data_IF_436881455297
#
_entry.id   IF_436881455297
#
_cell.length_a   1.000
_cell.length_b   1.000
_cell.length_c   1.000
_cell.angle_alpha   90.00
_cell.angle_beta   90.00
_cell.angle_gamma   90.00
#
_symmetry.space_group_name_H-M   'P 1'
#
loop_
_entity.id
_entity.type
_entity.pdbx_description
1 polymer ?
#
# COMPACT_ATOMS: atom_id res chain seq x y z
N UNK A 1 -59.15 -23.25 -46.14
CA UNK A 1 -58.76 -21.99 -46.71
C UNK A 1 -59.21 -21.05 -45.71
N UNK A 2 -58.52 -20.49 -44.67
CA UNK A 2 -58.80 -19.10 -43.97
C UNK A 2 -57.24 -18.30 -44.07
N UNK A 3 -57.20 -17.30 -44.30
CA UNK A 3 -56.13 -16.41 -44.42
C UNK A 3 -54.98 -16.72 -43.38
N UNK A 4 -53.97 -16.47 -43.55
CA UNK A 4 -52.50 -15.96 -42.28
C UNK A 4 -52.41 -15.06 -41.56
N UNK A 5 -53.03 -15.19 -40.79
CA UNK A 5 -52.29 -13.71 -40.08
C UNK A 5 -50.88 -13.32 -40.27
N UNK A 6 -49.94 -12.04 -40.71
CA UNK A 6 -48.36 -12.23 -40.45
C UNK A 6 -48.15 -11.91 -38.87
N UNK A 7 -47.32 -12.38 -38.19
CA UNK A 7 -47.20 -12.08 -37.31
C UNK A 7 -45.86 -11.03 -37.27
N UNK A 8 -45.92 -9.78 -36.65
CA UNK A 8 -45.42 -8.91 -36.65
C UNK A 8 -43.98 -9.21 -35.78
N UNK A 9 -42.73 -9.46 -36.71
CA UNK A 9 -41.39 -9.25 -36.25
C UNK A 9 -41.49 -8.34 -35.09
N UNK A 10 -41.16 -8.63 -33.87
CA UNK A 10 -40.45 -7.72 -32.95
C UNK A 10 -39.15 -7.66 -33.49
N UNK A 11 -38.70 -5.64 -33.25
CA UNK A 11 -37.81 -5.55 -33.96
C UNK A 11 -37.13 -5.27 -32.39
N UNK A 12 -35.90 -6.32 -32.32
CA UNK A 12 -35.33 -6.36 -31.20
C UNK A 12 -35.17 -5.11 -30.64
N UNK A 13 -35.81 -4.09 -29.48
CA UNK A 13 -34.72 -3.29 -28.93
C UNK A 13 -33.43 -3.32 -28.05
N UNK A 14 -32.60 -2.84 -29.19
CA UNK A 14 -31.15 -2.88 -28.80
C UNK A 14 -31.36 -2.00 -27.72
N UNK A 15 -31.00 -2.46 -26.34
CA UNK A 15 -30.75 -1.86 -24.87
C UNK A 15 -30.01 -0.90 -25.41
N UNK A 16 -30.12 0.11 -24.84
CA UNK A 16 -28.88 1.28 -25.40
C UNK A 16 -27.71 0.85 -23.39
N UNK A 17 -26.31 0.92 -24.30
CA UNK A 17 -25.73 0.29 -23.19
C UNK A 17 -25.38 2.38 -22.47
N UNK A 18 -25.56 1.86 -20.89
CA UNK A 18 -25.43 3.00 -20.26
C UNK A 18 -24.63 3.90 -20.31
N UNK A 19 -24.47 5.12 -20.64
CA UNK A 19 -23.76 5.90 -20.56
C UNK A 19 -22.07 5.91 -19.73
N UNK A 20 -22.28 5.71 -18.11
CA UNK A 20 -20.90 5.01 -17.27
C UNK A 20 -20.47 3.93 -17.92
N UNK A 21 -20.84 2.89 -18.46
CA UNK A 21 -20.84 1.69 -19.24
C UNK A 21 -19.99 2.11 -20.20
N UNK A 22 -19.93 2.81 -21.18
CA UNK A 22 -19.18 3.14 -22.43
C UNK A 22 -18.21 3.62 -21.99
N UNK A 23 -17.98 5.10 -21.13
CA UNK A 23 -17.54 5.24 -20.31
C UNK A 23 -16.30 4.15 -19.75
N UNK A 24 -16.52 3.24 -18.84
CA UNK A 24 -15.54 2.25 -18.57
C UNK A 24 -15.07 1.89 -19.46
N UNK A 25 -15.45 1.32 -20.80
CA UNK A 25 -14.64 0.49 -21.54
C UNK A 25 -13.73 1.49 -22.59
N UNK A 26 -14.26 2.72 -22.54
CA UNK A 26 -13.39 3.79 -23.17
C UNK A 26 -11.73 3.96 -22.47
N UNK A 27 -11.87 4.08 -20.71
CA UNK A 27 -11.38 3.69 -19.65
C UNK A 27 -10.16 2.50 -20.20
N UNK A 28 -11.01 1.52 -20.62
CA UNK A 28 -10.10 0.65 -20.66
C UNK A 28 -8.87 0.21 -21.80
N UNK A 29 -10.12 0.64 -22.94
CA UNK A 29 -9.16 1.13 -24.53
C UNK A 29 -8.28 2.21 -24.51
N UNK A 30 -8.11 2.76 -23.50
CA UNK A 30 -6.96 3.81 -23.37
C UNK A 30 -5.92 3.61 -22.63
N UNK A 31 -6.04 2.60 -21.66
CA UNK A 31 -5.22 2.10 -20.96
C UNK A 31 -4.45 0.95 -21.93
N UNK A 32 -4.98 0.49 -22.56
CA UNK A 32 -4.68 -0.83 -23.80
C UNK A 32 -3.77 0.21 -24.92
N UNK A 33 -4.53 0.62 -25.13
CA UNK A 33 -3.45 1.91 -26.17
C UNK A 33 -1.92 2.87 -25.65
N UNK A 34 -2.16 2.78 -24.29
CA UNK A 34 -1.41 3.30 -23.53
C UNK A 34 0.23 1.77 -23.17
N UNK A 35 -0.21 0.76 -23.20
CA UNK A 35 0.19 -0.35 -23.18
C UNK A 35 1.95 -0.53 -22.92
N UNK A 36 1.82 -0.24 -24.15
CA UNK A 36 3.39 -0.44 -24.39
C UNK A 36 4.60 0.59 -23.59
N UNK A 37 3.74 1.68 -23.12
CA UNK A 37 4.61 3.27 -22.71
C UNK A 37 4.26 3.11 -21.30
N UNK A 38 3.78 2.01 -21.10
CA UNK A 38 3.19 1.51 -19.39
C UNK A 38 4.19 0.29 -18.70
N UNK A 39 4.26 -0.31 -19.95
CA UNK A 39 5.22 -1.48 -19.99
C UNK A 39 6.59 -1.28 -19.86
N UNK A 40 6.99 -0.35 -20.81
CA UNK A 40 8.33 0.64 -21.12
C UNK A 40 8.96 1.14 -19.46
N UNK A 41 7.90 2.04 -18.92
CA UNK A 41 7.91 2.58 -17.33
C UNK A 41 8.09 1.56 -16.59
N UNK A 42 7.65 0.43 -16.16
CA UNK A 42 7.40 -0.77 -15.28
C UNK A 42 8.70 -1.59 -15.14
N UNK A 43 9.04 -1.76 -16.74
CA UNK A 43 10.65 -2.01 -17.10
C UNK A 43 12.01 -1.26 -16.53
N UNK A 44 11.84 -0.10 -16.59
CA UNK A 44 12.81 1.03 -16.49
C UNK A 44 12.68 0.84 -15.18
N UNK A 45 11.78 0.82 -14.21
CA UNK A 45 11.58 1.28 -12.64
C UNK A 45 12.38 -0.31 -12.74
N UNK A 46 11.89 -1.39 -13.02
CA UNK A 46 12.43 -2.80 -12.15
C UNK A 46 13.71 -3.12 -12.63
N UNK A 47 14.47 -2.51 -13.76
CA UNK A 47 15.88 -2.59 -14.23
C UNK A 47 16.58 -1.78 -13.34
N UNK A 48 16.51 -0.78 -12.81
CA UNK A 48 17.64 -0.17 -11.57
C UNK A 48 16.59 -0.24 -10.47
N UNK A 49 16.59 -1.00 -9.36
CA UNK A 49 16.04 -1.19 -8.24
C UNK A 49 17.34 0.14 -7.59
N UNK A 50 16.50 0.65 -6.53
CA UNK A 50 16.99 1.66 -5.53
C UNK A 50 15.96 1.59 -4.39
N UNK A 51 16.64 1.85 -3.11
CA UNK A 51 16.21 1.52 -1.87
C UNK A 51 15.42 2.43 -1.66
N UNK A 52 14.55 2.59 -0.22
CA UNK A 52 13.63 3.40 -0.03
C UNK A 52 14.74 5.02 -0.06
N UNK A 53 14.19 6.00 0.03
CA UNK A 53 14.25 7.55 -0.02
C UNK A 53 15.34 7.64 -1.59
N UNK A 54 15.85 6.71 -1.88
CA UNK A 54 17.49 6.80 -3.52
C UNK A 54 16.55 6.72 -4.26
N UNK A 55 14.82 6.60 -4.57
CA UNK A 55 14.45 6.35 -5.36
C UNK A 55 14.27 7.32 -6.82
N UNK A 56 15.86 7.71 -6.99
CA UNK A 56 15.66 8.54 -8.06
C UNK A 56 15.36 8.66 -9.53
N UNK A 57 15.94 7.32 -9.75
CA UNK A 57 15.92 6.78 -11.32
C UNK A 57 14.24 6.76 -11.61
N UNK A 58 14.01 6.17 -10.70
CA UNK A 58 12.35 5.47 -10.73
C UNK A 58 11.30 6.85 -10.78
N UNK A 59 11.47 7.95 -9.72
CA UNK A 59 11.25 9.51 -9.39
C UNK A 59 11.09 10.22 -11.20
N UNK A 60 12.30 10.32 -11.60
CA UNK A 60 12.78 10.47 -12.78
C UNK A 60 11.60 9.61 -14.04
N UNK A 61 11.91 8.69 -14.10
CA UNK A 61 10.81 8.16 -15.08
C UNK A 61 9.34 8.38 -14.82
N UNK A 62 8.61 8.07 -13.66
CA UNK A 62 7.33 8.43 -13.26
C UNK A 62 7.11 9.91 -13.97
N UNK A 63 7.85 10.69 -13.57
CA UNK A 63 7.64 12.52 -13.55
C UNK A 63 7.96 12.78 -15.27
N UNK A 64 8.86 12.18 -15.86
CA UNK A 64 9.08 12.00 -17.51
C UNK A 64 8.20 11.75 -17.80
N UNK A 65 7.77 10.38 -17.68
CA UNK A 65 6.13 10.00 -18.04
C UNK A 65 4.90 10.91 -18.33
N UNK A 66 4.69 11.37 -16.82
CA UNK A 66 3.10 12.37 -16.97
C UNK A 66 3.93 13.68 -17.56
N UNK A 67 4.86 14.09 -18.01
CA UNK A 67 5.47 15.62 -18.27
C UNK A 67 4.99 15.18 -20.12
N UNK A 68 5.47 14.06 -20.75
CA UNK A 68 5.56 13.46 -21.86
C UNK A 68 3.99 13.12 -22.10
N UNK A 69 3.06 12.82 -21.14
CA UNK A 69 1.90 11.95 -21.86
C UNK A 69 0.80 12.59 -22.57
N UNK A 70 0.79 12.29 -24.00
CA UNK A 70 -0.22 13.20 -24.81
C UNK A 70 -1.17 13.51 -24.38
N UNK A 71 -1.89 14.45 -25.07
CA UNK A 71 -0.78 16.15 -25.47
C UNK A 71 -0.33 16.38 -24.76
N UNK A 72 1.19 16.41 -25.22
CA UNK A 72 2.30 16.99 -24.37
C UNK A 72 1.73 18.19 -23.32
N UNK A 73 2.13 18.56 -21.89
CA UNK A 73 2.01 19.32 -21.16
C UNK A 73 0.57 19.15 -20.60
N UNK A 74 -0.49 17.72 -20.82
CA UNK A 74 -1.59 18.19 -20.52
C UNK A 74 -1.94 17.42 -18.89
N UNK A 75 -0.66 17.26 -18.02
CA UNK A 75 -0.42 17.26 -16.85
C UNK A 75 0.23 18.12 -16.11
N UNK A 76 0.04 18.63 -14.80
CA UNK A 76 1.00 19.70 -13.84
C UNK A 76 1.77 18.79 -13.26
N UNK A 77 2.69 18.52 -13.43
CA UNK A 77 3.42 17.81 -12.81
C UNK A 77 4.81 18.38 -11.78
N UNK A 78 4.58 17.89 -10.56
CA UNK A 78 5.31 18.70 -9.39
C UNK A 78 5.97 17.94 -8.91
N UNK A 79 7.30 17.68 -9.47
CA UNK A 79 8.79 17.23 -8.65
C UNK A 79 9.01 17.01 -7.39
N UNK A 80 10.01 16.19 -6.65
CA UNK A 80 10.33 16.45 -5.41
C UNK A 80 9.24 17.04 -4.35
N UNK A 81 7.81 16.38 -4.55
CA UNK A 81 6.65 16.89 -3.81
C UNK A 81 6.88 16.16 -2.25
N UNK A 82 6.90 17.21 -1.12
CA UNK A 82 7.35 16.89 0.18
C UNK A 82 8.39 16.18 0.53
N UNK A 83 8.70 15.39 -0.66
CA UNK A 83 9.95 14.78 -0.29
C UNK A 83 11.15 14.90 -1.62
N UNK A 84 12.30 14.12 -1.39
CA UNK A 84 13.24 14.36 -2.82
C UNK A 84 12.92 13.65 -3.85
N UNK A 85 12.30 12.48 -3.22
CA UNK A 85 11.78 10.85 -4.44
C UNK A 85 10.25 10.80 -4.47
N UNK A 86 9.74 11.88 -3.84
CA UNK A 86 8.07 12.12 -4.43
C UNK A 86 7.42 12.99 -5.67
N UNK A 87 6.24 12.37 -5.89
CA UNK A 87 6.05 13.49 -7.22
C UNK A 87 4.67 13.69 -6.93
N UNK A 88 4.33 14.84 -7.44
CA UNK A 88 2.61 14.88 -7.62
C UNK A 88 2.26 15.25 -8.95
N UNK A 89 1.48 14.59 -9.76
CA UNK A 89 0.99 15.07 -11.00
C UNK A 89 -0.32 15.29 -11.23
N UNK A 90 -0.68 16.30 -11.83
CA UNK A 90 -2.49 16.92 -11.37
C UNK A 90 -2.79 17.04 -13.21
N UNK A 91 -4.10 16.54 -13.60
CA UNK A 91 -4.94 16.63 -14.28
C UNK A 91 -6.45 17.20 -14.00
N UNK A 92 -7.03 17.89 -14.67
CA UNK A 92 -8.13 18.65 -14.91
C UNK A 92 -9.17 18.41 -15.93
N UNK A 93 -9.99 18.03 -16.21
CA UNK A 93 -10.94 18.46 -17.90
C UNK A 93 -10.87 19.79 -18.14
N UNK A 94 -10.23 20.23 -19.37
CA UNK A 94 -10.10 21.11 -19.77
C UNK A 94 -11.88 21.70 -20.27
N UNK A 95 -12.06 23.26 -20.26
CA UNK A 95 -13.23 23.76 -20.39
C UNK A 95 -13.93 24.05 -19.46
N UNK A 96 -15.34 24.42 -19.75
CA UNK A 96 -16.10 24.82 -18.74
C UNK A 96 -16.96 23.35 -18.59
N UNK A 97 -16.47 23.68 -16.64
CA UNK A 97 -17.12 22.81 -15.96
C UNK A 97 -18.45 23.29 -15.47
N UNK A 98 -19.01 21.70 -15.27
CA UNK A 98 -20.11 21.57 -14.64
C UNK A 98 -20.40 22.44 -13.07
N UNK A 99 -21.13 22.70 -12.72
CA UNK A 99 -20.88 23.59 -11.16
C UNK A 99 -21.37 22.69 -10.24
N UNK A 100 -20.44 22.70 -8.98
CA UNK A 100 -20.17 21.84 -7.72
C UNK A 100 -18.56 21.94 -7.28
N UNK A 101 -18.52 21.32 -6.22
CA UNK A 101 -17.57 21.18 -5.49
C UNK A 101 -16.58 19.67 -6.42
N UNK A 102 -15.02 20.19 -7.14
CA UNK A 102 -14.50 19.08 -7.63
C UNK A 102 -14.13 18.19 -6.23
N UNK A 103 -14.11 16.82 -7.28
CA UNK A 103 -14.13 15.35 -6.26
C UNK A 103 -12.48 15.56 -6.78
N UNK A 104 -11.91 15.28 -6.15
CA UNK A 104 -10.28 14.96 -5.79
C UNK A 104 -9.87 13.68 -5.63
N UNK A 105 -9.54 12.80 -6.81
CA UNK A 105 -8.96 11.70 -7.05
C UNK A 105 -7.63 10.98 -6.76
N UNK A 106 -6.94 10.00 -5.71
CA UNK A 106 -5.62 10.26 -5.51
C UNK A 106 -5.86 8.48 -6.14
N UNK A 107 -4.30 8.53 -7.21
CA UNK A 107 -3.43 7.22 -7.75
C UNK A 107 -2.08 7.22 -6.57
N UNK A 108 -2.06 5.87 -6.35
CA UNK A 108 -0.87 6.13 -5.74
C UNK A 108 0.41 5.33 -6.25
N UNK A 109 1.51 5.17 -6.79
CA UNK A 109 2.72 4.96 -6.94
C UNK A 109 3.77 4.71 -6.12
N UNK A 110 4.29 3.43 -5.89
CA UNK A 110 5.18 3.02 -5.01
C UNK A 110 6.45 2.57 -6.23
N UNK A 111 7.99 2.89 -5.52
CA UNK A 111 8.78 2.06 -6.49
C UNK A 111 10.09 2.15 -5.94
N UNK A 112 10.02 1.66 -4.82
CA UNK A 112 11.10 1.31 -3.76
C UNK A 112 11.31 -0.09 -4.25
N UNK A 113 12.52 -0.09 -3.52
CA UNK A 113 13.35 -1.63 -3.74
C UNK A 113 13.84 -2.49 -2.35
N UNK A 114 14.25 -3.69 -2.61
CA UNK A 114 14.33 -4.33 -1.24
C UNK A 114 16.05 -4.75 -1.10
N UNK A 115 16.68 -4.48 -0.66
CA UNK A 115 17.90 -4.82 -0.46
C UNK A 115 18.32 -5.88 -0.63
N UNK A 116 19.12 -6.13 -1.83
CA UNK A 116 20.03 -7.09 -2.45
C UNK A 116 18.58 -7.80 -3.38
N UNK A 117 17.60 -8.00 -3.32
CA UNK A 117 16.53 -8.83 -3.86
C UNK A 117 15.88 -7.78 -5.18
N UNK A 118 16.28 -6.56 -5.25
CA UNK A 118 15.21 -5.31 -6.01
C UNK A 118 13.63 -5.66 -5.94
N UNK A 119 13.06 -5.20 -6.55
CA UNK A 119 11.37 -5.13 -7.00
C UNK A 119 10.81 -6.34 -6.59
N UNK A 120 11.29 -6.84 -5.37
CA UNK A 120 10.73 -8.23 -4.91
C UNK A 120 9.34 -8.18 -4.10
N UNK A 121 8.82 -6.88 -4.26
CA UNK A 121 7.80 -6.80 -3.63
C UNK A 121 6.58 -6.02 -5.23
N UNK A 122 7.44 -6.06 -6.13
CA UNK A 122 6.61 -5.63 -7.14
C UNK A 122 6.05 -3.96 -7.16
N UNK A 123 7.12 -3.46 -6.80
CA UNK A 123 6.66 -1.89 -6.89
C UNK A 123 6.83 -1.08 -8.26
N UNK A 124 7.51 -1.87 -8.78
CA UNK A 124 7.12 -1.25 -10.33
C UNK A 124 5.94 -1.41 -11.03
N UNK A 125 5.33 -2.53 -10.74
CA UNK A 125 4.01 -3.06 -11.24
C UNK A 125 2.64 -2.28 -10.48
N UNK A 126 2.90 -1.31 -8.98
CA UNK A 126 2.17 -0.60 -8.21
C UNK A 126 2.45 0.65 -9.12
N UNK A 127 3.37 1.12 -9.58
CA UNK A 127 3.85 2.54 -10.05
C UNK A 127 3.00 2.42 -11.42
N UNK A 128 2.97 1.32 -12.48
CA UNK A 128 2.11 1.11 -13.47
C UNK A 128 0.91 1.27 -13.45
N UNK A 129 0.40 0.59 -12.28
CA UNK A 129 -1.49 0.48 -12.14
C UNK A 129 -1.63 1.37 -11.75
N UNK A 130 -0.86 2.34 -10.86
CA UNK A 130 -1.10 3.61 -10.39
C UNK A 130 -1.51 4.83 -11.90
N UNK A 131 -0.78 4.82 -12.61
CA UNK A 131 -0.39 5.82 -13.54
C UNK A 131 -1.37 5.46 -14.68
N UNK A 132 -1.42 4.14 -14.71
CA UNK A 132 -2.23 3.40 -16.10
C UNK A 132 -3.88 3.66 -15.63
N UNK A 133 -4.45 3.62 -14.53
CA UNK A 133 -5.66 3.66 -14.14
C UNK A 133 -6.08 5.10 -13.97
N UNK A 134 -5.00 6.22 -13.38
CA UNK A 134 -5.32 7.56 -13.81
C UNK A 134 -5.71 7.98 -15.14
N UNK A 135 -4.51 7.50 -16.58
CA UNK A 135 -4.78 7.64 -17.96
C UNK A 135 -6.17 7.36 -18.09
N UNK A 136 -6.44 5.77 -17.53
CA UNK A 136 -7.63 5.35 -18.20
C UNK A 136 -9.09 6.52 -17.69
N UNK A 137 -8.71 6.74 -16.42
CA UNK A 137 -10.00 7.63 -15.83
C UNK A 137 -10.04 9.32 -17.09
N UNK A 138 -8.45 9.68 -16.60
CA UNK A 138 -8.62 11.14 -17.91
C UNK A 138 -9.08 10.46 -19.42
N UNK A 139 -9.10 9.25 -19.85
CA UNK A 139 -9.53 9.22 -21.53
C UNK A 139 -10.84 8.92 -21.64
N UNK A 140 -11.51 8.67 -21.04
CA UNK A 140 -12.99 8.86 -20.25
C UNK A 140 -13.57 9.87 -20.15
N UNK A 141 -13.10 10.47 -19.75
CA UNK A 141 -13.65 12.17 -18.95
C UNK A 141 -13.55 12.93 -20.43
N UNK A 142 -12.05 12.69 -21.23
CA UNK A 142 -11.92 13.06 -22.65
C UNK A 142 -12.98 12.82 -23.32
N UNK A 143 -13.68 11.98 -23.49
CA UNK A 143 -14.36 11.04 -24.20
C UNK A 143 -15.71 11.57 -23.94
N UNK A 144 -16.37 12.52 -23.31
CA UNK A 144 -17.82 12.82 -23.20
C UNK A 144 -18.04 13.72 -23.83
N UNK A 145 -19.26 13.36 -24.62
CA UNK A 145 -19.80 14.76 -25.34
C UNK A 145 -20.32 15.63 -25.18
N UNK A 146 -20.53 15.98 -23.65
CA UNK A 146 -21.25 16.95 -22.14
C UNK A 146 -19.66 17.48 -21.35
N UNK A 147 -19.56 18.46 -20.85
CA UNK A 147 -19.06 18.30 -19.96
C UNK A 147 -19.21 17.90 -18.84
N UNK A 148 -17.94 17.47 -18.62
CA UNK A 148 -17.29 16.37 -17.54
C UNK A 148 -17.68 17.14 -16.30
N UNK A 149 -17.92 16.26 -15.09
CA UNK A 149 -18.28 16.88 -13.44
C UNK A 149 -17.16 17.28 -13.14
N UNK A 150 -16.86 17.86 -12.06
CA UNK A 150 -16.00 18.85 -11.97
C UNK A 150 -15.28 17.52 -11.04
N UNK A 151 -14.39 17.22 -11.60
CA UNK A 151 -12.72 15.75 -11.24
C UNK A 151 -11.23 16.75 -11.35
N UNK A 152 -10.60 16.47 -10.29
CA UNK A 152 -9.21 16.62 -10.10
C UNK A 152 -9.05 14.92 -10.06
N UNK A 153 -7.86 14.93 -11.18
CA UNK A 153 -7.04 13.16 -10.61
C UNK A 153 -5.53 13.41 -10.54
N UNK A 154 -5.01 13.10 -9.90
CA UNK A 154 -3.89 13.63 -9.25
C UNK A 154 -3.12 12.26 -8.54
N UNK A 155 -1.66 11.91 -9.41
CA UNK A 155 -1.13 10.62 -9.13
C UNK A 155 -0.06 11.31 -7.92
N UNK A 156 0.15 10.63 -7.07
CA UNK A 156 1.61 10.58 -5.76
C UNK A 156 2.22 9.53 -6.09
N UNK A 157 3.07 10.23 -6.24
CA UNK A 157 4.91 9.23 -6.11
C UNK A 157 4.63 8.91 -4.59
N UNK A 158 4.78 7.80 -3.90
CA UNK A 158 4.70 7.45 -2.30
C UNK A 158 6.09 6.74 -2.51
N UNK A 159 7.45 7.06 -2.36
CA UNK A 159 8.80 6.59 -1.95
C UNK A 159 8.82 5.41 -0.32
N UNK A 160 9.98 4.89 -0.52
CA UNK A 160 9.88 4.82 1.05
C UNK A 160 9.06 3.78 1.74
N UNK A 161 8.00 3.00 0.68
CA UNK A 161 7.02 1.86 1.87
C UNK A 161 7.62 0.78 2.60
N UNK A 162 9.00 0.31 1.96
CA UNK A 162 9.32 -1.12 2.80
C UNK A 162 10.18 -0.54 3.84
N UNK A 163 10.94 0.57 3.91
CA UNK A 163 11.91 1.02 5.14
C UNK A 163 11.27 2.38 5.51
N UNK A 164 11.17 2.62 6.08
CA UNK A 164 10.53 4.14 6.83
C UNK A 164 9.04 5.19 6.56
N UNK A 165 8.45 4.34 5.88
CA UNK A 165 7.51 5.10 5.83
C UNK A 165 6.93 6.28 4.87
N UNK A 166 7.47 6.12 3.52
CA UNK A 166 7.25 7.46 3.38
C UNK A 166 5.73 8.06 2.91
N UNK A 167 4.64 7.65 3.23
CA UNK A 167 3.32 8.38 2.83
C UNK A 167 3.25 8.80 3.91
N UNK A 168 3.87 8.66 5.45
CA UNK A 168 3.21 9.15 6.61
C UNK A 168 4.38 10.63 6.72
N UNK A 169 5.54 10.38 5.94
CA UNK A 169 6.27 11.72 5.67
C UNK A 169 5.49 12.31 4.78
N UNK A 170 4.90 12.27 3.58
CA UNK A 170 3.82 12.68 2.52
C UNK A 170 2.40 13.30 3.59
N UNK A 171 1.96 12.04 4.49
CA UNK A 171 0.75 12.90 5.03
C UNK A 171 0.93 13.97 6.16
N UNK A 172 2.79 13.71 6.95
CA UNK A 172 3.02 14.64 7.27
C UNK A 172 2.76 16.48 6.67
N UNK A 173 3.27 16.23 5.37
CA UNK A 173 4.04 17.64 4.78
C UNK A 173 2.51 18.07 3.77
N UNK A 174 1.39 17.52 3.89
CA UNK A 174 -0.14 17.83 3.29
C UNK A 174 -0.18 17.05 2.38
N UNK A 175 0.23 16.15 1.95
CA UNK A 175 0.25 15.56 0.57
C UNK A 175 -1.26 15.19 0.55
N UNK A 176 -2.20 14.85 1.11
CA UNK A 176 -3.41 13.95 0.91
C UNK A 176 -4.29 14.63 1.46
N UNK A 177 -4.20 16.13 2.03
CA UNK A 177 -5.26 17.20 2.03
C UNK A 177 -5.87 17.53 0.67
N UNK A 178 -7.54 17.29 1.55
CA UNK A 178 -8.45 17.50 0.30
C UNK A 178 -8.46 16.65 -0.66
N UNK A 179 -7.93 15.23 -0.29
CA UNK A 179 -8.31 14.45 -1.59
C UNK A 179 -9.69 13.72 -1.12
N UNK A 180 -10.77 13.43 -1.74
CA UNK A 180 -11.38 12.42 -1.61
C UNK A 180 -11.66 11.24 -1.59
N UNK A 181 -11.01 10.68 -2.26
CA UNK A 181 -10.56 8.82 -2.79
C UNK A 181 -9.60 8.54 -2.90
N UNK A 182 -8.90 7.85 -2.78
CA UNK A 182 -7.57 7.60 -3.01
C UNK A 182 -7.53 5.75 -3.53
N UNK A 183 -6.38 5.49 -4.50
CA UNK A 183 -6.91 3.86 -5.43
C UNK A 183 -5.01 3.73 -5.40
N UNK A 184 -5.13 2.59 -5.09
CA UNK A 184 -3.55 1.85 -5.00
C UNK A 184 -4.05 0.43 -4.98
N UNK A 185 -3.06 -0.55 -5.91
CA UNK A 185 -3.49 -2.08 -6.09
C UNK A 185 -1.62 -2.30 -6.00
N UNK A 186 -1.49 -3.70 -4.96
CA UNK A 186 -0.56 -4.31 -4.79
C UNK A 186 -0.04 -5.70 -5.53
N UNK A 187 0.79 -6.21 -6.19
CA UNK A 187 0.89 -7.25 -7.11
C UNK A 187 0.93 -8.71 -5.72
N UNK A 188 0.14 -9.47 -6.15
CA UNK A 188 0.17 -10.62 -5.22
C UNK A 188 0.20 -11.97 -5.89
N UNK A 189 0.12 -13.02 -5.38
CA UNK A 189 -0.41 -14.27 -5.94
C UNK A 189 -1.66 -14.75 -5.92
N UNK A 190 -2.46 -13.78 -5.61
CA UNK A 190 -4.31 -14.52 -5.80
C UNK A 190 -4.74 -12.76 -5.88
N UNK A 191 -5.17 -12.94 -6.62
CA UNK A 191 -6.64 -11.55 -6.66
C UNK A 191 -7.44 -11.79 -5.58
N UNK A 192 -7.33 -10.36 -4.95
CA UNK A 192 -8.20 -9.89 -3.61
C UNK A 192 -8.56 -8.24 -3.32
N UNK A 193 -9.83 -8.27 -3.14
CA UNK A 193 -10.29 -6.98 -3.27
C UNK A 193 -10.00 -6.04 -1.76
N UNK A 194 -9.50 -7.08 -0.62
CA UNK A 194 -9.05 -6.57 0.39
C UNK A 194 -7.87 -7.77 0.95
N UNK A 195 -6.60 -7.49 1.54
CA UNK A 195 -6.33 -8.55 2.74
C UNK A 195 -5.92 -8.05 3.73
N UNK A 196 -6.08 -8.48 5.07
CA UNK A 196 -5.72 -8.24 6.45
C UNK A 196 -4.34 -7.48 6.17
N UNK A 197 -4.17 -6.18 6.13
CA UNK A 197 -3.05 -5.70 6.40
C UNK A 197 -2.53 -4.88 8.02
N UNK A 198 -1.70 -5.60 8.81
CA UNK A 198 -2.05 -5.04 10.45
C UNK A 198 -0.96 -4.44 10.52
N UNK A 199 -1.24 -3.47 12.00
CA UNK A 199 -0.80 -2.79 12.20
C UNK A 199 1.08 -3.08 12.90
N UNK A 200 2.01 -2.49 12.60
CA UNK A 200 3.20 -3.09 12.67
C UNK A 200 4.42 -1.69 13.63
N UNK A 201 5.00 -2.16 14.69
CA UNK A 201 6.03 -1.43 15.82
C UNK A 201 7.14 -1.64 15.25
N UNK A 202 8.33 -1.23 14.81
CA UNK A 202 9.25 -1.68 15.19
C UNK A 202 10.44 -1.38 16.25
N UNK A 203 11.54 -2.33 16.80
CA UNK A 203 12.05 -1.71 18.25
C UNK A 203 13.28 -2.10 18.43
N UNK A 204 14.55 -1.32 18.65
CA UNK A 204 15.93 -1.51 18.67
C UNK A 204 16.04 -0.99 19.84
N UNK A 205 16.74 -2.44 20.51
CA UNK A 205 16.96 -2.63 21.76
C UNK A 205 18.28 -3.02 22.48
N UNK A 206 19.01 -2.06 23.07
CA UNK A 206 20.68 -1.73 23.39
C UNK A 206 20.49 -1.93 24.58
N UNK A 207 20.97 -3.08 25.56
CA UNK A 207 21.83 -2.96 26.63
C UNK A 207 23.01 -2.55 27.01
N UNK A 208 23.33 -1.22 27.80
CA UNK A 208 24.76 -1.28 28.15
C UNK A 208 25.10 -1.91 29.83
N UNK A 209 26.11 -2.70 29.79
CA UNK A 209 26.56 -3.14 31.14
C UNK A 209 28.53 -2.67 31.46
N UNK A 210 29.01 -3.97 31.83
CA UNK A 210 30.57 -3.46 32.05
C UNK A 210 31.51 -4.51 31.68
N UNK A 211 32.57 -4.69 31.05
CA UNK A 211 33.21 -5.69 30.36
C UNK A 211 34.02 -6.26 31.55
N UNK A 212 34.02 -7.27 31.62
CA UNK A 212 35.54 -7.80 32.59
C UNK A 212 35.79 -9.73 32.16
N UNK A 213 37.33 -9.45 32.75
CA UNK A 213 37.91 -11.02 31.98
C UNK A 213 36.89 -12.14 32.78
N UNK A 214 36.23 -13.44 31.57
CA UNK A 214 35.25 -13.72 32.48
C UNK A 214 35.69 -14.79 33.05
N UNK A 215 36.86 -15.15 33.45
CA UNK A 215 37.22 -16.16 34.05
C UNK A 215 38.24 -15.86 35.64
N UNK A 216 38.68 -14.81 35.03
CA UNK A 216 39.05 -14.30 36.06
C UNK A 216 38.34 -12.86 37.23
N UNK A 217 38.03 -12.24 36.91
CA UNK A 217 36.93 -11.82 37.44
C UNK A 217 35.80 -11.22 37.55
N UNK A 218 34.36 -12.35 37.09
CA UNK A 218 33.42 -12.09 36.23
C UNK A 218 32.50 -11.36 37.64
N UNK A 219 32.99 -11.66 38.61
CA UNK A 219 32.07 -10.34 39.60
C UNK A 219 31.87 -8.73 39.44
N UNK A 220 33.00 -8.76 38.84
CA UNK A 220 33.21 -7.24 38.35
C UNK A 220 33.03 -6.74 36.94
N UNK A 221 32.14 -7.26 36.39
CA UNK A 221 31.34 -7.10 35.12
C UNK A 221 29.92 -6.52 35.50
N UNK A 222 29.13 -6.71 34.68
CA UNK A 222 27.94 -6.58 34.15
C UNK A 222 27.60 -6.85 32.51
N UNK A 223 26.80 -7.71 32.55
CA UNK A 223 26.81 -8.92 31.50
C UNK A 223 25.57 -8.53 30.27
N UNK A 224 26.04 -7.95 29.23
CA UNK A 224 24.83 -7.15 28.38
C UNK A 224 23.95 -8.36 27.63
N UNK A 225 24.64 -9.22 27.37
CA UNK A 225 24.25 -10.84 26.61
C UNK A 225 23.70 -11.31 27.59
N UNK A 226 23.88 -11.37 28.59
CA UNK A 226 22.80 -12.41 29.37
C UNK A 226 21.51 -11.22 29.79
N UNK A 227 21.73 -10.01 29.81
CA UNK A 227 20.35 -9.63 29.50
C UNK A 227 19.51 -9.31 28.10
N UNK A 228 20.64 -9.73 26.75
CA UNK A 228 19.74 -10.21 25.38
C UNK A 228 18.99 -11.33 25.44
N UNK A 229 19.42 -12.17 26.15
CA UNK A 229 19.15 -13.81 26.46
C UNK A 229 17.72 -13.42 27.41
N UNK A 230 18.19 -13.13 28.74
CA UNK A 230 16.84 -13.17 29.42
C UNK A 230 15.60 -12.23 28.60
N UNK A 231 16.17 -11.07 27.72
CA UNK A 231 15.09 -10.13 27.04
C UNK A 231 13.89 -11.75 25.81
N UNK A 232 15.12 -12.04 25.42
CA UNK A 232 14.72 -13.56 24.70
C UNK A 232 13.66 -14.03 25.07
N UNK A 233 14.17 -14.61 26.37
CA UNK A 233 13.22 -15.44 27.05
C UNK A 233 12.29 -15.22 27.69
N UNK A 234 12.28 -14.02 28.17
CA UNK A 234 10.53 -12.86 28.51
C UNK A 234 10.37 -12.80 27.55
N UNK A 235 9.99 -12.57 26.23
CA UNK A 235 9.03 -12.28 25.47
C UNK A 235 8.95 -13.98 24.82
N UNK A 236 9.92 -14.94 24.88
CA UNK A 236 9.53 -16.21 24.73
C UNK A 236 8.06 -16.97 25.38
N UNK A 237 8.37 -16.18 26.90
CA UNK A 237 7.21 -16.69 27.88
C UNK A 237 6.00 -15.82 28.00
N UNK A 238 6.27 -14.83 27.08
CA UNK A 238 5.09 -14.00 27.04
C UNK A 238 4.08 -14.26 25.96
N UNK A 239 4.27 -15.06 24.98
CA UNK A 239 3.86 -15.76 24.32
C UNK A 239 2.74 -16.16 24.53
N UNK A 240 2.26 -17.15 25.35
CA UNK A 240 1.27 -18.00 26.08
C UNK A 240 0.27 -16.94 26.73
N UNK A 241 0.55 -15.64 26.84
CA UNK A 241 -0.28 -14.50 26.96
C UNK A 241 -0.94 -13.18 26.15
N UNK A 242 -0.31 -14.03 24.69
CA UNK A 242 -0.23 -12.91 23.52
C UNK A 242 -2.00 -13.56 22.78
N UNK A 243 -2.71 -12.27 22.26
CA UNK A 243 -3.57 -12.78 21.52
C UNK A 243 -3.84 -13.69 20.13
N UNK A 244 -4.03 -14.41 19.55
CA UNK A 244 -3.86 -15.62 18.86
C UNK A 244 -3.39 -14.60 17.27
N UNK A 245 -3.81 -13.58 17.22
CA UNK A 245 -3.52 -12.68 16.05
C UNK A 245 -1.90 -11.83 16.20
N UNK A 246 -1.65 -11.89 17.21
CA UNK A 246 -0.20 -10.76 17.81
C UNK A 246 1.01 -11.36 17.32
N UNK A 247 2.11 -10.83 17.04
CA UNK A 247 3.29 -11.62 16.28
C UNK A 247 4.05 -10.52 17.18
N UNK A 248 5.48 -11.34 17.22
CA UNK A 248 6.63 -10.40 18.07
C UNK A 248 7.31 -11.26 17.38
N UNK A 249 8.96 -10.73 16.59
CA UNK A 249 9.88 -11.38 16.21
C UNK A 249 10.95 -10.28 16.59
N UNK A 250 12.48 -11.02 16.33
CA UNK A 250 12.99 -10.48 16.80
C UNK A 250 15.04 -11.36 16.18
N UNK A 251 16.09 -10.35 16.53
CA UNK A 251 17.06 -10.98 16.69
C UNK A 251 18.46 -10.11 17.61
N UNK A 252 19.35 -10.99 18.03
CA UNK A 252 19.84 -10.65 18.20
C UNK A 252 21.20 -10.06 17.16
N UNK A 253 21.20 -8.83 17.25
CA UNK A 253 22.18 -8.56 15.92
C UNK A 253 23.39 -8.03 16.10
N UNK A 254 23.57 -7.97 17.72
CA UNK A 254 25.24 -7.70 18.39
C UNK A 254 25.02 -8.65 19.90
N UNK A 255 25.71 -9.26 20.17
CA UNK A 255 25.86 -10.57 21.22
C UNK A 255 27.01 -10.76 21.87
N UNK A 256 28.14 -9.58 21.63
CA UNK A 256 29.47 -9.29 22.25
C UNK A 256 30.97 -9.94 21.02
N UNK A 257 31.77 -10.03 21.25
CA UNK A 257 33.26 -9.91 20.40
C UNK A 257 33.70 -11.46 21.10
N UNK A 258 34.32 -11.72 21.98
CA UNK A 258 35.10 -12.94 22.38
C UNK A 258 34.50 -13.83 23.69
N UNK A 259 34.40 -14.93 23.66
CA UNK A 259 34.02 -15.61 24.68
C UNK A 259 35.04 -15.65 26.28
N UNK A 260 36.16 -14.94 26.02
CA UNK A 260 36.46 -14.69 27.63
C UNK A 260 36.55 -13.19 28.15
N UNK A 261 35.76 -12.40 27.45
CA UNK A 261 35.24 -10.93 27.93
C UNK A 261 33.84 -11.00 28.25
N UNK A 262 33.65 -10.62 29.18
CA UNK A 262 32.03 -10.28 29.60
C UNK A 262 31.54 -9.39 28.63
N UNK A 263 30.67 -9.40 27.39
CA UNK A 263 29.83 -8.36 27.13
C UNK A 263 29.17 -6.73 27.87
N UNK A 264 29.72 -5.96 27.39
CA UNK A 264 29.18 -4.51 27.53
C UNK A 264 28.20 -3.92 27.08
N UNK A 265 28.20 -4.58 25.87
CA UNK A 265 27.26 -4.24 25.20
C UNK A 265 26.57 -5.23 24.14
N UNK A 266 25.24 -4.91 24.04
CA UNK A 266 24.25 -5.92 23.03
C UNK A 266 23.33 -5.61 22.56
N UNK A 267 22.58 -5.91 21.40
CA UNK A 267 21.82 -5.01 20.20
C UNK A 267 20.99 -6.23 19.59
N UNK A 268 19.23 -5.88 20.00
CA UNK A 268 18.32 -6.43 19.58
C UNK A 268 17.58 -6.07 18.30
N UNK A 269 17.03 -6.40 17.40
CA UNK A 269 15.43 -5.60 16.73
C UNK A 269 14.71 -6.52 16.97
N UNK A 270 13.59 -6.37 16.96
CA UNK A 270 12.22 -6.74 16.71
C UNK A 270 11.37 -5.99 16.81
N UNK A 271 10.18 -6.92 15.62
CA UNK A 271 9.13 -6.01 15.06
C UNK A 271 7.85 -6.31 16.08
N UNK A 272 6.69 -6.41 16.04
CA UNK A 272 5.06 -6.72 16.87
C UNK A 272 4.24 -5.84 15.89
N UNK A 273 3.32 -7.08 15.90
CA UNK A 273 2.71 -6.54 14.69
C UNK A 273 1.20 -7.43 15.66
N UNK A 274 -0.27 -6.38 15.70
CA UNK A 274 -1.43 -6.54 16.09
C UNK A 274 -2.57 -6.19 14.90
N UNK A 275 -3.60 -6.62 15.21
CA UNK A 275 -4.96 -6.60 14.29
C UNK A 275 -5.25 -4.97 14.02
N UNK A 276 -4.64 -4.28 14.96
CA UNK A 276 -5.16 -2.37 15.56
C UNK A 276 -4.07 -2.06 16.17
N UNK A 277 -4.44 -0.26 15.77
CA UNK A 277 -3.47 0.10 16.85
C UNK A 277 -3.73 0.19 18.11
N UNK A 278 -5.15 0.08 18.32
CA UNK A 278 -5.18 -0.26 19.63
C UNK A 278 -4.30 -1.74 20.08
N UNK A 279 -4.34 -2.39 20.18
CA UNK A 279 -3.84 -3.87 19.98
C UNK A 279 -2.12 -3.93 20.26
N UNK A 280 -1.67 -3.16 19.01
CA UNK A 280 -0.53 -2.56 19.12
C UNK A 280 0.21 -2.11 20.13
N UNK A 281 -0.05 -1.12 20.49
CA UNK A 281 -0.28 -0.21 21.91
C UNK A 281 -0.45 -1.11 23.29
N UNK A 282 -0.90 -2.08 23.20
CA UNK A 282 -0.72 -3.18 24.00
C UNK A 282 0.05 -4.10 24.15
N UNK A 283 0.54 -4.73 23.02
CA UNK A 283 1.10 -5.42 22.94
C UNK A 283 2.78 -5.31 23.06
N UNK A 284 3.40 -4.01 22.53
CA UNK A 284 4.46 -3.05 22.64
C UNK A 284 4.42 -2.56 23.98
N UNK A 285 3.77 -2.52 24.94
CA UNK A 285 3.93 -1.86 26.50
C UNK A 285 4.51 -3.36 26.94
N UNK A 286 3.73 -4.65 26.77
CA UNK A 286 4.16 -5.60 26.87
C UNK A 286 5.23 -5.99 26.79
N UNK A 287 5.92 -6.10 26.08
CA UNK A 287 6.68 -6.15 25.03
C UNK A 287 8.10 -5.43 25.63
N UNK A 288 8.33 -4.51 25.99
CA UNK A 288 9.19 -3.42 26.29
C UNK A 288 9.39 -3.48 28.07
N UNK A 289 8.19 -4.12 28.71
CA UNK A 289 8.15 -4.61 30.61
C UNK A 289 9.09 -5.86 30.44
N UNK A 290 9.19 -6.66 28.98
CA UNK A 290 10.16 -7.67 28.80
C UNK A 290 11.26 -7.34 29.02
N UNK A 291 11.86 -6.28 28.28
CA UNK A 291 13.32 -5.94 28.25
C UNK A 291 13.77 -4.56 29.08
N UNK A 292 12.92 -4.59 29.49
CA UNK A 292 12.69 -3.56 31.25
C UNK A 292 13.40 -4.58 32.15
N UNK A 293 12.65 -5.49 32.35
CA UNK A 293 12.79 -6.84 33.22
C UNK A 293 14.97 -6.91 32.86
N UNK A 294 14.60 -7.71 32.09
CA UNK A 294 15.95 -7.62 31.83
C UNK A 294 17.22 -7.37 32.32
N UNK A 295 17.17 -5.70 32.13
CA UNK A 295 17.99 -4.79 32.20
C UNK A 295 18.15 -4.64 34.01
N UNK A 296 17.16 -4.81 33.75
CA UNK A 296 16.64 -4.64 36.05
C UNK A 296 17.75 -6.10 36.77
N UNK A 297 17.49 -7.29 36.13
CA UNK A 297 18.13 -8.56 36.68
C UNK A 297 19.51 -9.12 36.47
N UNK A 298 20.03 -8.18 35.36
CA UNK A 298 21.18 -7.97 35.29
C UNK A 298 21.97 -6.88 35.44
N UNK A 299 21.90 -5.94 36.21
CA UNK A 299 22.31 -5.08 36.47
C UNK A 299 22.85 -4.41 35.58
N UNK A 300 22.19 -4.46 34.32
CA UNK A 300 22.25 -3.56 32.79
C UNK A 300 21.37 -1.99 32.99
N UNK A 301 21.77 -1.36 32.30
CA UNK A 301 20.73 -0.33 31.58
C UNK A 301 20.54 -0.84 30.06
N UNK A 302 19.21 -0.10 29.64
CA UNK A 302 18.17 -0.75 28.66
C UNK A 302 18.53 0.92 27.89
N UNK A 303 18.17 1.31 26.86
CA UNK A 303 17.65 1.85 25.69
C UNK A 303 16.78 1.09 24.73
N UNK A 304 15.47 2.08 25.02
CA UNK A 304 14.76 1.46 23.46
C UNK A 304 14.14 2.26 22.73
N UNK A 305 14.67 2.27 21.85
CA UNK A 305 14.13 2.96 20.66
C UNK A 305 13.26 2.69 19.68
N UNK A 306 12.28 3.02 19.54
CA UNK A 306 11.11 2.48 18.10
C UNK A 306 12.03 2.98 16.74
N UNK A 307 11.48 2.34 15.86
CA UNK A 307 11.49 3.59 14.60
C UNK A 307 10.58 4.90 14.73
N UNK A 308 10.87 5.22 13.34
CA UNK A 308 10.78 6.62 13.38
C UNK A 308 9.13 6.43 13.25
N UNK A 309 8.30 5.80 12.48
CA UNK A 309 7.36 5.59 11.97
C UNK A 309 6.47 4.34 12.17
N UNK A 310 5.21 4.22 12.42
CA UNK A 310 4.69 3.05 12.84
C UNK A 310 3.68 2.72 11.83
N UNK A 311 2.93 1.70 11.09
CA UNK A 311 2.37 1.86 10.06
C UNK A 311 0.68 0.87 10.97
N UNK A 312 0.10 1.11 9.83
CA UNK A 312 -1.19 1.50 10.95
C UNK A 312 -2.42 0.59 10.14
N UNK A 313 -2.83 -0.41 10.54
CA UNK A 313 -3.97 -1.06 10.04
C UNK A 313 -4.40 -0.88 9.10
N UNK A 314 -4.86 -1.44 7.62
CA UNK A 314 -5.41 -0.85 6.17
C UNK A 314 -7.21 -1.07 7.01
N UNK A 315 -7.67 0.24 7.03
CA UNK A 315 -9.08 0.02 6.97
C UNK A 315 -9.81 -0.02 6.00
N UNK A 316 -10.98 -1.28 6.07
CA UNK A 316 -11.24 -1.62 5.12
C UNK A 316 -12.61 -0.59 4.54
N UNK A 317 -12.45 0.01 3.44
CA UNK A 317 -13.78 0.33 2.27
C UNK A 317 -14.52 -0.64 1.71
N UNK A 318 -15.86 -1.30 2.39
CA UNK A 318 -16.87 -2.25 2.19
C UNK A 318 -17.37 -1.76 0.31
N UNK A 319 -17.94 -0.55 0.80
CA UNK A 319 -18.01 0.09 -0.36
C UNK A 319 -17.55 0.19 -1.55
N UNK A 320 -16.22 0.27 -1.85
CA UNK A 320 -15.27 0.19 -2.81
C UNK A 320 -14.90 -0.69 -2.90
N UNK A 321 -14.76 -2.07 -2.43
CA UNK A 321 -14.13 -3.34 -2.26
C UNK A 321 -15.49 -3.71 -3.11
N UNK A 322 -16.51 -3.43 -3.25
CA UNK A 322 -17.50 -4.16 -3.55
C UNK A 322 -17.68 -3.45 -5.06
N UNK A 323 -17.28 -2.41 -5.57
CA UNK A 323 -17.65 -1.39 -6.52
C UNK A 323 -15.95 -2.18 -7.55
N UNK A 324 -14.77 -2.41 -6.66
CA UNK A 324 -13.84 -3.35 -7.57
C UNK A 324 -13.98 -4.44 -7.89
N UNK A 325 -14.72 -5.29 -7.18
CA UNK A 325 -15.00 -6.73 -7.10
C UNK A 325 -15.92 -6.80 -8.42
N UNK A 326 -17.05 -6.13 -8.41
CA UNK A 326 -17.80 -6.02 -9.45
C UNK A 326 -17.44 -5.76 -10.97
N UNK A 327 -15.95 -4.92 -11.21
CA UNK A 327 -15.61 -4.07 -12.00
C UNK A 327 -14.19 -5.24 -12.75
N UNK A 328 -14.10 -6.29 -11.34
CA UNK A 328 -13.17 -6.47 -11.95
C UNK A 328 -13.63 -8.11 -12.41
N UNK A 329 -14.68 -8.88 -12.41
CA UNK A 329 -15.13 -9.96 -12.42
C UNK A 329 -15.24 -9.74 -14.16
N UNK A 330 -16.14 -8.55 -14.25
CA UNK A 330 -16.45 -8.29 -16.08
C UNK A 330 -14.82 -8.06 -16.80
N UNK A 331 -13.97 -8.05 -15.86
CA UNK A 331 -12.55 -8.29 -16.72
C UNK A 331 -12.38 -9.55 -16.39
N UNK A 332 -12.79 -10.49 -16.03
CA UNK A 332 -12.21 -11.79 -15.81
C UNK A 332 -11.00 -11.98 -14.50
N UNK A 333 -11.53 -11.13 -13.98
CA UNK A 333 -10.81 -11.54 -12.10
C UNK A 333 -11.64 -12.66 -11.85
N UNK A 334 -10.60 -13.71 -11.21
CA UNK A 334 -11.51 -14.61 -10.27
C UNK A 334 -10.85 -14.23 -8.85
N UNK A 335 -11.82 -13.38 -8.02
CA UNK A 335 -11.51 -13.33 -6.31
C UNK A 335 -11.56 -14.26 -5.67
N UNK A 336 -10.45 -14.58 -4.59
CA UNK A 336 -10.70 -15.26 -3.45
C UNK A 336 -11.84 -15.09 -2.56
N UNK A 337 -12.02 -15.80 -2.17
CA UNK A 337 -13.47 -16.01 -0.72
C UNK A 337 -13.34 -14.60 0.47
N UNK A 338 -14.66 -14.10 0.68
CA UNK A 338 -14.69 -13.14 1.78
C UNK A 338 -13.64 -13.76 3.08
N UNK A 339 -14.22 -15.02 2.81
CA UNK A 339 -13.33 -15.62 4.62
C UNK A 339 -11.71 -16.01 4.03
N UNK A 340 -11.32 -16.18 3.11
CA UNK A 340 -9.69 -16.30 2.33
C UNK A 340 -9.19 -14.73 3.02
N UNK A 341 -9.96 -14.05 2.22
CA UNK A 341 -9.75 -12.21 2.69
C UNK A 341 -9.63 -11.52 4.22
N UNK A 342 -10.72 -12.36 4.54
CA UNK A 342 -10.49 -11.51 6.31
C UNK A 342 -9.62 -12.72 7.11
N UNK A 343 -9.54 -13.91 6.59
CA UNK A 343 -8.76 -14.76 7.55
C UNK A 343 -7.43 -15.38 6.75
N UNK A 344 -6.77 -14.68 6.10
CA UNK A 344 -5.73 -15.34 4.78
C UNK A 344 -4.69 -14.29 5.64
N UNK A 345 -2.95 -14.47 5.02
CA UNK A 345 -2.12 -13.78 5.42
C UNK A 345 -1.86 -12.67 5.27
N UNK A 346 -1.13 -11.66 6.38
CA UNK A 346 -1.25 -10.95 6.70
C UNK A 346 0.01 -9.75 6.74
N UNK A 347 -0.01 -8.60 5.87
CA UNK A 347 1.31 -8.25 5.77
C UNK A 347 1.11 -6.64 6.39
N UNK A 348 1.74 -5.56 5.85
CA UNK A 348 1.92 -4.34 6.98
C UNK A 348 2.17 -2.99 5.60
N UNK A 349 1.98 -1.95 5.73
CA UNK A 349 2.04 -1.15 4.56
C UNK A 349 1.66 -0.19 5.22
N UNK A 350 2.30 1.48 4.94
CA UNK A 350 2.04 2.85 5.10
C UNK A 350 0.84 3.57 4.67
N UNK A 351 0.34 2.26 3.21
CA UNK A 351 -1.07 2.64 3.01
C UNK A 351 -2.27 3.06 3.99
N UNK A 352 -1.65 1.92 4.99
CA UNK A 352 -2.78 1.68 5.90
C UNK A 352 -2.80 3.34 6.73
N UNK A 353 -1.77 4.01 7.15
CA UNK A 353 -1.97 5.35 8.16
C UNK A 353 -2.90 6.29 6.35
N UNK A 354 -2.41 5.98 5.42
CA UNK A 354 -3.72 6.81 4.32
C UNK A 354 -4.73 6.46 4.63
N UNK A 355 -5.26 5.27 4.52
CA UNK A 355 -6.40 4.85 5.03
C UNK A 355 -7.05 5.73 6.77
N UNK A 356 -6.49 6.29 7.32
CA UNK A 356 -7.15 6.96 8.60
C UNK A 356 -7.06 8.88 8.19
N UNK A 357 -6.41 9.44 6.84
CA UNK A 357 -7.02 10.21 6.24
C UNK A 357 -7.65 10.71 5.23
N UNK A 358 -7.37 9.86 4.38
CA UNK A 358 -8.62 9.55 3.16
C UNK A 358 -8.96 8.43 3.11
N UNK A 359 -10.41 7.98 2.45
CA UNK A 359 -10.99 6.63 2.31
C UNK A 359 -10.42 5.90 0.98
N UNK A 360 -10.02 4.79 1.18
CA UNK A 360 -9.33 4.24 -0.02
C UNK A 360 -9.26 2.90 -0.02
N UNK A 361 -8.97 2.12 -1.37
CA UNK A 361 -8.68 0.63 -1.81
C UNK A 361 -7.40 0.15 -1.78
N UNK A 362 -7.21 -0.53 -1.37
CA UNK A 362 -6.02 -1.62 -1.77
C UNK A 362 -5.98 -2.72 -2.23
N UNK A 363 -6.45 -3.20 -2.96
CA UNK A 363 -6.34 -4.35 -3.75
C UNK A 363 -5.30 -5.14 -3.85
N UNK A 364 -5.35 -6.41 -3.88
CA UNK A 364 -4.27 -7.50 -4.68
C UNK A 364 -4.74 -7.74 -6.08
N UNK A 365 -3.49 -8.66 -6.83
CA UNK A 365 -3.84 -8.95 -7.95
C UNK A 365 -2.67 -10.18 -8.37
N UNK A 366 -3.26 -10.99 -8.64
CA UNK A 366 -2.54 -12.18 -9.50
C UNK A 366 -1.34 -11.35 -10.64
N UNK A 367 -0.29 -11.88 -10.52
CA UNK A 367 1.15 -11.44 -11.73
C UNK A 367 1.02 -12.34 -12.69
N UNK A 368 0.47 -13.90 -12.67
CA UNK A 368 0.97 -15.16 -12.95
C UNK A 368 1.93 -15.81 -12.98
N UNK A 369 2.05 -15.81 -11.67
CA UNK A 369 3.53 -16.88 -10.63
C UNK A 369 2.87 -17.41 -9.28
N UNK A 370 3.25 -17.80 -9.07
CA UNK A 370 3.15 -18.93 -7.25
C UNK A 370 4.27 -18.43 -6.78
N UNK A 371 5.47 -17.28 -7.18
CA UNK A 371 6.16 -16.78 -6.17
C UNK A 371 5.67 -16.15 -4.83
N UNK A 372 6.62 -16.28 -3.93
CA UNK A 372 6.39 -15.57 -2.51
C UNK A 372 6.85 -14.16 -2.69
N UNK A 373 6.23 -13.10 -2.68
CA UNK A 373 6.72 -11.71 -2.34
C UNK A 373 8.17 -11.98 -1.48
N UNK A 374 9.12 -10.90 -1.60
CA UNK A 374 10.38 -10.88 -0.99
C UNK A 374 11.73 -11.82 -1.47
N UNK A 375 11.19 -12.27 -2.49
CA UNK A 375 11.98 -13.65 -3.06
C UNK A 375 12.49 -13.41 -4.10
N UNK A 376 13.89 -13.63 -4.50
CA UNK A 376 14.48 -13.87 -6.12
C UNK A 376 13.58 -14.08 -7.03
N UNK A 377 12.53 -15.20 -7.18
CA UNK A 377 11.47 -15.93 -8.11
C UNK A 377 10.18 -14.77 -8.14
N UNK A 378 10.27 -13.75 -7.06
CA UNK A 378 9.48 -12.60 -7.25
C UNK A 378 9.18 -11.26 -7.94
N UNK A 379 10.83 -11.38 -7.62
CA UNK A 379 11.43 -9.98 -8.76
C UNK A 379 11.09 -10.53 -9.74
N UNK A 380 11.76 -11.51 -10.41
CA UNK A 380 11.86 -12.72 -11.81
C UNK A 380 10.54 -11.88 -12.50
N UNK A 381 9.58 -12.60 -11.59
CA UNK A 381 8.16 -12.66 -11.94
C UNK A 381 7.51 -11.04 -12.18
N UNK A 382 7.99 -9.84 -11.30
CA UNK A 382 7.41 -8.84 -11.32
C UNK A 382 8.34 -8.17 -12.51
N UNK A 383 9.14 -8.42 -13.07
CA UNK A 383 9.52 -7.91 -14.33
C UNK A 383 9.24 -8.52 -15.76
N UNK A 384 8.36 -9.95 -15.59
CA UNK A 384 7.83 -10.56 -16.82
C UNK A 384 6.95 -9.72 -17.81
N UNK A 385 6.78 -10.46 -18.86
CA UNK A 385 5.67 -9.94 -19.67
C UNK A 385 4.55 -10.63 -19.52
N UNK A 386 4.21 -11.91 -18.54
CA UNK A 386 3.28 -12.34 -18.28
C UNK A 386 2.47 -11.69 -17.44
N UNK A 387 3.59 -10.81 -16.10
CA UNK A 387 2.70 -10.09 -15.22
C UNK A 387 2.27 -8.51 -16.11
N UNK A 388 2.64 -8.13 -16.94
CA UNK A 388 1.84 -6.84 -17.39
C UNK A 388 0.63 -7.06 -17.94
N UNK A 389 -0.11 -8.54 -18.36
CA UNK A 389 -1.81 -8.65 -18.62
C UNK A 389 -2.39 -8.26 -17.66
N UNK A 390 -1.80 -9.03 -15.90
CA UNK A 390 -2.74 -8.92 -14.98
C UNK A 390 -2.38 -7.70 -14.19
N UNK A 391 -1.31 -6.90 -14.46
CA UNK A 391 -1.11 -5.03 -13.97
C UNK A 391 -1.86 -4.42 -14.98
N UNK A 392 -2.19 -4.58 -16.26
CA UNK A 392 -3.18 -3.56 -16.78
C UNK A 392 -4.72 -4.02 -16.76
N UNK A 393 -5.09 -5.25 -16.42
CA UNK A 393 -6.10 -5.43 -15.83
C UNK A 393 -6.55 -5.16 -14.64
N UNK A 394 -6.00 -5.34 -13.91
CA UNK A 394 -5.94 -4.54 -12.85
C UNK A 394 -6.06 -2.95 -12.36
N UNK A 395 -4.99 -2.03 -13.58
CA UNK A 395 -4.94 -0.83 -13.71
C UNK A 395 -7.17 -0.50 -14.16
N UNK A 396 -7.40 -1.41 -15.14
CA UNK A 396 -9.02 -0.90 -15.55
C UNK A 396 -9.68 -1.02 -14.38
N UNK A 397 -9.90 -2.18 -14.06
CA UNK A 397 -10.69 -2.28 -12.60
C UNK A 397 -10.46 -1.10 -11.57
N UNK A 398 -9.23 -0.94 -11.40
CA UNK A 398 -9.65 0.63 -10.42
C UNK A 398 -9.61 1.80 -11.14
N UNK A 399 -10.04 2.33 -12.39
CA UNK A 399 -9.95 2.97 -13.21
C UNK A 399 -11.69 3.34 -13.32
N UNK A 400 -12.14 1.79 -14.12
CA UNK A 400 -13.86 1.74 -13.97
C UNK A 400 -14.12 2.11 -12.64
N UNK A 401 -13.63 1.33 -11.21
CA UNK A 401 -14.21 1.81 -9.61
C UNK A 401 -14.34 3.40 -9.98
N UNK A 402 -12.83 3.87 -10.14
CA UNK A 402 -13.06 5.64 -10.02
C UNK A 402 -14.28 6.16 -10.67
N UNK A 403 -14.84 5.60 -12.01
CA UNK A 403 -15.65 6.06 -12.70
C UNK A 403 -16.86 5.83 -12.07
N UNK A 404 -16.90 4.45 -11.60
CA UNK A 404 -18.16 4.30 -10.47
C UNK A 404 -18.82 5.94 -9.85
N UNK A 405 -17.14 6.04 -8.70
CA UNK A 405 -17.38 6.64 -7.74
C UNK A 405 -17.82 7.90 -8.49
N UNK A 406 -17.09 8.78 -9.60
CA UNK A 406 -17.16 10.07 -9.95
C UNK A 406 -18.90 9.91 -10.29
N UNK A 407 -19.69 8.93 -10.88
CA UNK A 407 -20.50 9.05 -11.62
C UNK A 407 -21.84 8.61 -10.55
N UNK A 408 -21.82 7.65 -9.45
CA UNK A 408 -22.83 7.57 -8.58
C UNK A 408 -22.61 8.09 -7.31
N UNK A 409 -23.05 8.92 -7.09
CA UNK A 409 -23.65 9.89 -6.16
C UNK A 409 -23.76 9.70 -4.84
N UNK A 410 -24.67 8.64 -4.75
CA UNK A 410 -24.76 7.27 -3.91
C UNK A 410 -23.76 6.67 -3.33
N UNK A 411 -22.73 5.93 -4.21
CA UNK A 411 -21.74 5.52 -3.93
C UNK A 411 -20.38 6.19 -2.87
N UNK A 412 -20.49 7.18 -3.69
CA UNK A 412 -19.47 7.89 -2.77
C UNK A 412 -20.25 8.52 -1.81
N UNK A 413 -21.43 8.57 -1.22
CA UNK A 413 -21.82 9.01 -0.14
C UNK A 413 -21.35 7.45 1.40
N UNK A 414 -21.60 6.37 0.58
CA UNK A 414 -21.36 5.32 1.45
C UNK A 414 -20.16 4.76 1.61
N UNK A 415 -19.02 5.32 1.03
CA UNK A 415 -17.76 5.30 0.78
C UNK A 415 -17.48 6.11 1.83
N UNK A 416 -17.71 7.56 2.15
CA UNK A 416 -17.35 8.55 3.35
C UNK A 416 -18.10 7.70 4.37
N UNK A 417 -19.43 7.06 4.50
CA UNK A 417 -20.46 6.60 5.92
C UNK A 417 -18.82 5.18 6.43
N UNK A 418 -18.86 4.52 5.17
CA UNK A 418 -17.84 3.24 5.86
C UNK A 418 -16.50 4.01 6.97
N UNK A 419 -15.99 4.82 5.78
CA UNK A 419 -14.91 5.35 6.19
C UNK A 419 -14.76 6.07 7.39
N UNK A 420 -15.64 6.92 8.07
CA UNK A 420 -16.72 7.50 8.83
C UNK A 420 -16.70 6.66 10.11
N UNK A 421 -17.53 5.16 10.28
CA UNK A 421 -17.59 4.08 11.09
C UNK A 421 -16.32 3.51 11.38
N UNK A 422 -15.33 3.29 10.25
CA UNK A 422 -13.94 2.63 10.74
C UNK A 422 -12.80 3.28 11.50
N UNK A 423 -13.11 4.91 11.25
CA UNK A 423 -12.18 5.65 11.97
C UNK A 423 -13.31 5.94 13.58
N UNK A 424 -14.38 5.78 13.62
CA UNK A 424 -15.28 5.28 14.93
C UNK A 424 -14.54 4.31 15.76
N UNK A 425 -14.29 3.06 14.97
CA UNK A 425 -14.01 2.19 15.53
C UNK A 425 -12.99 2.06 16.22
N UNK A 426 -12.04 3.14 15.62
CA UNK A 426 -10.70 2.66 16.17
C UNK A 426 -10.28 3.60 16.88
N UNK A 427 -11.52 4.62 17.29
CA UNK A 427 -11.24 5.91 18.01
C UNK A 427 -10.13 6.61 17.66
N UNK A 428 -10.08 7.00 16.34
CA UNK A 428 -8.99 7.82 15.52
C UNK A 428 -9.85 9.37 15.15
N UNK A 429 -9.22 10.26 15.62
CA UNK A 429 -9.23 11.68 15.46
C UNK A 429 -8.96 12.05 13.65
N UNK A 430 -9.85 11.69 13.07
CA UNK A 430 -8.68 12.52 11.52
C UNK A 430 -8.35 14.31 11.91
N UNK A 431 -7.39 14.05 11.92
CA UNK A 431 -6.68 15.74 12.39
C UNK A 431 -6.80 16.56 10.68
N UNK A 432 -6.75 15.59 9.50
CA UNK A 432 -6.39 15.72 8.08
C UNK A 432 -7.48 17.00 7.70
N UNK A 433 -8.86 16.95 8.04
CA UNK A 433 -10.12 17.71 7.87
C UNK A 433 -9.95 19.03 7.98
#
# INVERSE_FOLDING_TARGET
MGPGEPRLAERGVCEAVPELELLKLRAAECIDLAAERLGALSRAIWSEPELAYEEHHAHGELTRFFEREPPVASWAVQPHYGLPTAFRAEWEPPGPRAHGAALHLGFLCEYDALPGLGHACGHNLIAEVGAAAALGVRGALEGLSRPPPPVKVIVLGTPAEEEGGGKIDLIEAGAFKNLDVVFMAHPSQEDAAYLLDVAEHDVTVKYYGKASHAAAYPWEGVNALDAAVLAYSNVSVLRQQMKPAWRVHGIIKNGGVKPNIIPSYSELIYYFRAPSMKELRVLTKKAEDCFRAAALATGCTVEIKGDTHDYYNVLPNKSLWKAYMENGKRLGIEFISEDAMLNGPSGSTDFGNVTFVVPGIHPYFYIGSNALNHTEQYTEAAGSQEAQFYTLRAAKALAMTALDVIFKPELLQRIREDFKLKLQEEQFLNEVE
#
